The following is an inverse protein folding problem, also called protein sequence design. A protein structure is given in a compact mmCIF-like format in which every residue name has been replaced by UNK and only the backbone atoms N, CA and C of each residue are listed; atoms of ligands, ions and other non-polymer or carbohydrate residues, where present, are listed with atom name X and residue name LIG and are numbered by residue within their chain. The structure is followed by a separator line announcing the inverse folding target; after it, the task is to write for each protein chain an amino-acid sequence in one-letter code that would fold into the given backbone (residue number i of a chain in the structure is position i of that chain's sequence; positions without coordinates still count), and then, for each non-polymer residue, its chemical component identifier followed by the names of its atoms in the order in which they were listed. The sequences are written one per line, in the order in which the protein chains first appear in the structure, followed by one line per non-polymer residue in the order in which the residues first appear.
data_IF_302376435968
#
_entry.id   IF_302376435968
#
_cell.length_a   1.000
_cell.length_b   1.000
_cell.length_c   1.000
_cell.angle_alpha   90.00
_cell.angle_beta   90.00
_cell.angle_gamma   90.00
#
_symmetry.space_group_name_H-M   'P 1'
#
loop_
_entity.id
_entity.type
_entity.pdbx_description
1 polymer ?
#
# COMPACT_ATOMS: atom_id res chain seq x y z
N UNK A 1 -5.36 1.43 -20.08
CA UNK A 1 -5.86 0.44 -18.62
C UNK A 1 -5.58 1.08 -17.57
N UNK A 2 -6.00 1.35 -16.50
CA UNK A 2 -5.50 1.68 -15.56
C UNK A 2 -4.59 1.24 -14.70
N UNK A 3 -3.37 1.06 -14.26
CA UNK A 3 -2.28 -0.05 -13.43
C UNK A 3 -3.11 0.45 -11.90
N UNK A 4 -3.59 -0.50 -11.18
CA UNK A 4 -3.49 -0.33 -9.91
C UNK A 4 -3.31 -0.81 -9.30
N UNK A 5 -2.00 -0.34 -7.91
CA UNK A 5 -1.33 -0.50 -6.57
C UNK A 5 -1.93 -1.05 -5.53
N UNK A 6 -1.84 -1.87 -5.44
CA UNK A 6 -2.17 -2.90 -4.05
C UNK A 6 -1.26 -2.32 -3.02
N UNK A 7 -1.60 -1.90 -1.89
CA UNK A 7 -0.91 -1.43 -0.68
C UNK A 7 -1.04 -2.86 0.50
N UNK A 8 0.11 -3.11 0.63
CA UNK A 8 0.29 -4.98 1.82
C UNK A 8 0.66 -3.77 3.18
N UNK A 9 0.36 -3.82 4.22
CA UNK A 9 0.56 -3.54 5.29
C UNK A 9 2.08 -4.74 6.14
N UNK A 10 3.14 -4.08 6.28
CA UNK A 10 4.62 -4.92 6.77
C UNK A 10 4.41 -5.56 7.49
N UNK A 11 3.52 -5.19 8.31
CA UNK A 11 3.40 -6.03 10.07
C UNK A 11 2.24 -7.29 9.77
N UNK A 12 0.83 -6.89 9.33
CA UNK A 12 -0.30 -7.60 9.17
C UNK A 12 -0.32 -8.65 7.71
N UNK A 13 0.58 -7.82 6.83
CA UNK A 13 0.41 -8.14 5.55
C UNK A 13 -0.83 -8.48 4.37
N UNK A 14 -1.33 -7.58 5.21
CA UNK A 14 -3.14 -7.48 4.75
C UNK A 14 -3.28 -6.53 3.73
N UNK A 15 -3.62 -6.60 2.79
CA UNK A 15 -4.11 -5.59 1.50
C UNK A 15 -5.09 -4.95 1.52
N UNK A 16 -5.04 -4.12 2.32
CA UNK A 16 -5.89 -3.08 2.72
C UNK A 16 -6.27 -1.70 2.29
N UNK A 17 -5.64 -1.38 0.43
CA UNK A 17 -5.27 -0.41 0.34
C UNK A 17 -5.13 -0.41 -1.56
N UNK A 18 -5.86 -0.21 -1.91
CA UNK A 18 -5.77 0.13 -3.51
C UNK A 18 -5.35 1.76 -3.85
N UNK A 19 -4.56 1.75 -4.53
CA UNK A 19 -4.10 3.20 -5.18
C UNK A 19 -4.36 3.17 -6.78
N UNK A 20 -4.56 4.33 -7.38
CA UNK A 20 -4.39 4.35 -8.88
C UNK A 20 -2.78 4.33 -9.13
N UNK A 21 -2.51 4.10 -9.96
CA UNK A 21 -0.52 3.88 -10.39
C UNK A 21 -0.78 5.00 -11.17
N UNK A 22 -0.03 6.50 -10.57
CA UNK A 22 0.57 7.49 -11.42
C UNK A 22 1.79 7.00 -12.16
N UNK A 23 1.03 7.08 -13.97
CA UNK A 23 2.20 6.48 -15.05
C UNK A 23 3.67 6.68 -14.72
N UNK A 24 4.09 7.77 -13.87
CA UNK A 24 5.53 8.14 -13.98
C UNK A 24 5.98 8.32 -12.52
N UNK A 25 5.57 7.61 -11.52
CA UNK A 25 6.04 6.81 -10.83
C UNK A 25 7.09 5.72 -10.78
N UNK A 26 8.07 5.99 -11.05
CA UNK A 26 9.29 4.68 -10.76
C UNK A 26 9.68 4.11 -9.28
N UNK A 27 8.75 4.67 -8.38
CA UNK A 27 9.37 4.92 -7.01
C UNK A 27 8.01 3.99 -6.60
N UNK A 28 8.81 2.60 -5.68
CA UNK A 28 7.66 2.00 -4.65
C UNK A 28 6.95 2.67 -3.70
N UNK A 29 5.69 2.60 -3.53
CA UNK A 29 5.21 3.59 -2.95
C UNK A 29 5.08 2.92 -1.35
N UNK A 30 5.55 3.74 -0.39
CA UNK A 30 5.07 3.38 0.86
C UNK A 30 4.49 4.43 1.80
N UNK A 31 3.56 4.31 2.22
CA UNK A 31 2.57 4.87 2.83
C UNK A 31 2.31 4.70 4.08
N UNK A 32 2.88 5.00 5.20
CA UNK A 32 2.24 5.20 7.02
C UNK A 32 0.71 5.53 7.10
N UNK A 33 0.00 4.12 6.84
CA UNK A 33 -1.58 4.12 7.28
C UNK A 33 -1.70 3.35 8.27
N UNK A 34 -2.82 3.45 8.93
CA UNK A 34 -3.61 2.48 10.10
C UNK A 34 -3.96 1.31 9.72
N UNK A 35 -2.96 -0.08 9.90
CA UNK A 35 -3.82 -1.04 10.04
C UNK A 35 -4.78 -1.61 11.03
N UNK A 36 -6.43 -1.70 10.89
CA UNK A 36 -7.18 -2.07 11.55
C UNK A 36 -6.92 -3.51 12.40
N UNK A 37 -5.72 -4.50 11.88
CA UNK A 37 -5.63 -5.71 12.29
C UNK A 37 -4.16 -5.76 13.13
N UNK A 38 -3.66 -4.27 13.10
CA UNK A 38 -2.18 -3.94 14.22
C UNK A 38 -2.63 -2.95 15.01
N UNK A 39 -4.31 -2.26 15.00
CA UNK A 39 -4.43 -1.09 15.62
C UNK A 39 -3.25 -0.29 15.97
N UNK A 40 -2.72 0.17 14.62
CA UNK A 40 -1.99 0.99 14.86
C UNK A 40 -1.67 1.35 13.88
N UNK A 41 -0.27 2.68 13.07
CA UNK A 41 0.29 3.01 12.10
C UNK A 41 1.19 2.24 11.36
N UNK A 42 1.07 1.46 11.15
CA UNK A 42 2.53 0.46 10.08
C UNK A 42 2.58 1.11 8.77
N UNK A 43 3.70 1.10 8.29
CA UNK A 43 4.34 1.16 6.58
C UNK A 43 3.74 0.51 5.46
N UNK A 44 2.65 0.84 4.98
CA UNK A 44 2.06 0.20 3.99
C UNK A 44 2.88 -0.04 2.60
N UNK A 45 2.99 -1.09 2.22
CA UNK A 45 4.20 -0.75 1.04
C UNK A 45 3.55 -1.59 -0.31
N UNK A 46 3.65 -1.05 -1.68
CA UNK A 46 3.32 -1.45 -2.46
C UNK A 46 3.57 -3.07 -3.20
N UNK A 47 2.43 -3.48 -3.06
CA UNK A 47 2.25 -4.64 -3.52
C UNK A 47 1.93 -4.85 -5.17
N UNK A 48 2.80 -5.90 -6.05
CA UNK A 48 2.29 -6.07 -7.28
C UNK A 48 1.02 -5.69 -8.24
#
# INVERSE_FOLDING_TARGET
MAKKIVLSCSKCASRNYTVPAKAESSTRLELNKFCAHCNGHTVHKQTL
#
